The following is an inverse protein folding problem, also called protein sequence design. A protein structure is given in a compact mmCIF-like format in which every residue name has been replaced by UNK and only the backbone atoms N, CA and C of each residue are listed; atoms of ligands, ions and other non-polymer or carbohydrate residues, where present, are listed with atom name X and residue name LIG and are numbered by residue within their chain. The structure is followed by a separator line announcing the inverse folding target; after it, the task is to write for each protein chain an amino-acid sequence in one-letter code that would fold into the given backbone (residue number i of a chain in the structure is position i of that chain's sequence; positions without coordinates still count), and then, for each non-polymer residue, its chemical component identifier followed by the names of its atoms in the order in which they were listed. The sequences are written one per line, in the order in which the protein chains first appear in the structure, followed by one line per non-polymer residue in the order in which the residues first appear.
data_IF_960215344819
#
_entry.id   IF_960215344819
#
_cell.length_a   1.000
_cell.length_b   1.000
_cell.length_c   1.000
_cell.angle_alpha   90.00
_cell.angle_beta   90.00
_cell.angle_gamma   90.00
#
_symmetry.space_group_name_H-M   'P 1'
#
loop_
_entity.id
_entity.type
_entity.pdbx_description
1 polymer ?
#
# COMPACT_ATOMS: atom_id res chain seq x y z
N UNK A 1 -7.88 32.02 -18.62
CA UNK A 1 -8.08 30.51 -17.74
C UNK A 1 -8.73 29.56 -18.97
N UNK A 2 -8.42 28.18 -18.79
CA UNK A 2 -8.77 27.19 -19.80
C UNK A 2 -10.53 26.83 -19.86
N UNK A 3 -10.86 27.59 -18.51
CA UNK A 3 -12.44 27.25 -18.41
C UNK A 3 -12.86 28.88 -19.49
N UNK A 4 -12.09 29.85 -19.35
CA UNK A 4 -12.69 30.88 -20.08
C UNK A 4 -13.13 30.69 -21.84
N UNK A 5 -12.08 29.79 -21.76
CA UNK A 5 -11.81 29.51 -23.74
C UNK A 5 -13.08 28.40 -24.06
N UNK A 6 -13.34 27.20 -23.29
CA UNK A 6 -14.47 26.54 -23.40
C UNK A 6 -16.24 27.22 -23.22
N UNK A 7 -15.95 28.54 -23.36
CA UNK A 7 -17.12 29.13 -23.47
C UNK A 7 -18.23 29.14 -22.08
N UNK A 8 -17.46 28.46 -20.83
CA UNK A 8 -18.54 28.46 -19.73
C UNK A 8 -18.61 29.78 -18.83
N UNK A 9 -19.83 29.99 -18.41
CA UNK A 9 -20.22 31.38 -17.77
C UNK A 9 -19.40 31.78 -16.48
N UNK A 10 -18.88 33.09 -15.91
CA UNK A 10 -18.47 33.65 -15.17
C UNK A 10 -18.75 33.34 -13.48
N UNK A 11 -19.79 32.78 -13.44
CA UNK A 11 -20.36 32.36 -12.68
C UNK A 11 -20.33 30.77 -11.98
N UNK A 12 -20.20 29.69 -13.06
CA UNK A 12 -20.22 28.70 -13.03
C UNK A 12 -18.63 28.57 -12.80
N UNK A 13 -17.75 29.17 -13.34
CA UNK A 13 -16.14 29.48 -13.42
C UNK A 13 -16.17 29.29 -11.76
N UNK A 14 -16.77 30.38 -11.20
CA UNK A 14 -16.61 30.93 -9.76
C UNK A 14 -17.15 29.62 -8.99
N UNK A 15 -18.03 28.64 -8.88
CA UNK A 15 -18.49 27.65 -8.65
C UNK A 15 -18.01 26.56 -8.38
N UNK A 16 -17.14 26.29 -9.62
CA UNK A 16 -16.28 24.92 -9.74
C UNK A 16 -14.83 25.29 -9.34
N UNK A 17 -14.26 26.51 -9.21
CA UNK A 17 -13.00 26.99 -8.49
C UNK A 17 -13.42 27.06 -7.11
N UNK A 18 -14.13 27.52 -6.75
CA UNK A 18 -14.58 27.39 -5.49
C UNK A 18 -14.70 26.31 -4.76
N UNK A 19 -15.55 25.35 -5.23
CA UNK A 19 -15.69 23.91 -4.64
C UNK A 19 -14.38 22.93 -4.45
N UNK A 20 -13.33 23.23 -6.08
CA UNK A 20 -12.15 22.73 -5.66
C UNK A 20 -11.25 23.51 -4.76
N UNK A 21 -10.92 25.00 -4.70
CA UNK A 21 -10.49 25.25 -3.76
C UNK A 21 -10.58 25.27 -2.29
N UNK A 22 -11.57 24.90 -2.16
CA UNK A 22 -12.19 24.64 -0.31
C UNK A 22 -11.54 23.16 -0.34
N UNK A 23 -11.74 22.20 -0.97
CA UNK A 23 -11.52 20.72 -1.33
C UNK A 23 -9.39 20.50 -1.17
N UNK A 24 -9.08 21.66 -1.62
CA UNK A 24 -7.56 21.18 -1.67
C UNK A 24 -6.84 22.49 -0.58
N UNK A 25 -8.24 23.19 0.34
CA UNK A 25 -7.81 24.29 0.88
C UNK A 25 -6.74 25.28 0.39
N UNK A 26 -6.96 25.87 -0.62
CA UNK A 26 -6.52 27.10 -1.48
C UNK A 26 -7.39 28.40 -1.34
N UNK A 27 -8.43 28.28 -0.70
CA UNK A 27 -9.22 29.38 -0.86
C UNK A 27 -9.13 30.84 -0.70
N UNK A 28 -7.92 30.75 -0.09
CA UNK A 28 -7.43 31.86 0.95
C UNK A 28 -6.19 32.34 0.06
N UNK A 29 -5.43 31.20 -1.09
CA UNK A 29 -4.65 31.50 -2.06
C UNK A 29 -5.25 32.40 -3.14
N UNK A 30 -6.11 31.97 -3.89
CA UNK A 30 -6.67 32.58 -5.39
C UNK A 30 -5.65 33.59 -5.59
N UNK A 31 -5.95 34.72 -5.04
CA UNK A 31 -5.10 35.59 -5.71
C UNK A 31 -3.64 35.81 -5.46
N UNK A 32 -2.84 34.90 -5.46
CA UNK A 32 -1.71 34.61 -5.30
C UNK A 32 -1.15 34.25 -6.39
N UNK A 33 0.13 34.58 -6.66
CA UNK A 33 0.47 33.95 -8.11
C UNK A 33 1.98 32.84 -7.67
N UNK A 34 1.98 32.28 -8.43
CA UNK A 34 3.21 31.57 -8.38
C UNK A 34 4.20 30.93 -7.68
N UNK A 35 4.84 32.11 -7.87
CA UNK A 35 5.92 32.48 -6.99
C UNK A 35 5.83 32.61 -6.00
N UNK A 36 4.53 33.20 -5.24
CA UNK A 36 3.93 33.51 -4.17
C UNK A 36 3.52 32.12 -3.30
N UNK A 37 3.68 30.96 -3.89
CA UNK A 37 2.89 29.91 -3.15
C UNK A 37 4.03 28.93 -2.96
N UNK A 38 4.09 28.74 -1.36
CA UNK A 38 5.05 27.27 -1.25
C UNK A 38 4.99 25.77 -2.29
N UNK A 39 5.56 25.31 -2.32
CA UNK A 39 5.83 24.17 -3.17
C UNK A 39 4.68 22.83 -2.75
N UNK A 40 4.14 22.60 -1.99
CA UNK A 40 2.98 22.12 -1.62
C UNK A 40 1.64 22.49 -1.99
N UNK A 41 1.19 24.08 -1.99
CA UNK A 41 0.67 24.99 -2.54
C UNK A 41 0.30 24.75 -4.08
N UNK A 42 1.71 25.00 -4.95
CA UNK A 42 2.04 24.80 -6.25
C UNK A 42 1.10 23.24 -6.43
N UNK A 43 1.84 22.50 -6.10
CA UNK A 43 1.30 21.21 -5.93
C UNK A 43 -0.20 20.95 -5.87
N UNK A 44 -1.00 21.78 -4.70
CA UNK A 44 -2.55 21.29 -4.86
C UNK A 44 -2.60 22.46 -5.67
N UNK A 45 -2.36 23.35 -6.58
CA UNK A 45 -2.89 24.42 -7.74
C UNK A 45 -2.88 24.02 -8.94
N UNK A 46 -1.69 22.74 -8.83
CA UNK A 46 -1.84 22.00 -10.35
C UNK A 46 -2.87 20.77 -9.95
N UNK A 47 -2.93 20.03 -9.43
CA UNK A 47 -4.22 19.20 -8.95
C UNK A 47 -5.04 19.93 -8.86
N UNK A 48 -5.79 21.18 -8.37
CA UNK A 48 -6.98 22.20 -8.83
C UNK A 48 -7.38 22.25 -9.97
N UNK A 49 -6.34 22.29 -10.91
CA UNK A 49 -6.47 22.76 -12.31
C UNK A 49 -6.73 21.95 -13.31
N UNK A 50 -6.34 20.52 -13.04
CA UNK A 50 -6.48 18.86 -13.55
C UNK A 50 -8.17 18.73 -12.98
N UNK A 51 -8.29 19.01 -11.78
CA UNK A 51 -10.29 18.61 -11.38
C UNK A 51 -11.01 19.66 -12.14
N UNK A 52 -10.56 20.62 -11.99
CA UNK A 52 -11.69 21.93 -12.08
C UNK A 52 -11.89 21.77 -13.74
N UNK A 53 -11.68 20.94 -14.43
CA UNK A 53 -11.48 20.87 -15.95
C UNK A 53 -12.58 20.01 -16.72
N UNK A 54 -13.59 19.95 -17.06
CA UNK A 54 -14.24 18.72 -17.58
C UNK A 54 -13.59 17.77 -18.93
N UNK A 55 -12.73 17.29 -18.34
CA UNK A 55 -11.94 16.66 -19.40
C UNK A 55 -12.00 15.12 -19.31
N UNK A 56 -12.64 14.62 -20.76
CA UNK A 56 -12.53 12.75 -20.60
C UNK A 56 -11.58 12.04 -20.29
N UNK A 57 -10.28 12.62 -19.88
CA UNK A 57 -8.97 12.00 -19.44
C UNK A 57 -8.12 12.62 -18.18
N UNK A 58 -8.10 12.23 -17.34
CA UNK A 58 -7.52 12.90 -16.19
C UNK A 58 -6.07 12.56 -16.06
N UNK A 59 -4.78 12.88 -16.25
CA UNK A 59 -3.41 12.31 -15.55
C UNK A 59 -2.79 12.62 -14.19
N UNK A 60 -3.16 11.79 -13.40
CA UNK A 60 -2.12 12.43 -12.26
C UNK A 60 -0.83 11.53 -11.95
N UNK A 61 -0.13 12.11 -11.63
CA UNK A 61 1.39 11.96 -11.21
C UNK A 61 2.01 11.93 -10.25
N UNK A 62 1.84 11.51 -8.87
CA UNK A 62 2.14 11.66 -7.48
C UNK A 62 1.46 12.50 -6.89
N UNK A 63 0.28 12.75 -7.15
CA UNK A 63 -0.47 14.09 -7.18
C UNK A 63 -0.52 14.34 -5.58
N UNK A 64 -0.52 13.61 -4.35
CA UNK A 64 -0.45 13.39 -2.99
C UNK A 64 0.53 13.47 -2.81
N UNK A 65 1.48 13.39 -3.09
CA UNK A 65 3.22 13.57 -2.54
C UNK A 65 3.29 14.57 -1.89
N UNK A 66 4.67 15.06 -1.23
CA UNK A 66 4.53 16.54 -0.58
C UNK A 66 3.43 16.84 0.32
N UNK A 67 2.19 16.68 0.30
CA UNK A 67 1.52 16.90 1.56
C UNK A 67 1.52 16.57 2.47
N UNK A 68 0.97 17.61 3.54
CA UNK A 68 1.18 17.18 4.30
C UNK A 68 0.24 15.97 5.02
N UNK A 69 0.59 14.99 6.43
CA UNK A 69 -0.59 13.96 6.56
C UNK A 69 -2.10 14.04 6.89
N UNK A 70 -2.38 15.51 7.49
CA UNK A 70 -3.81 14.93 7.29
C UNK A 70 -4.71 15.43 6.45
N UNK A 71 -3.87 16.75 5.42
CA UNK A 71 -4.36 16.37 4.55
C UNK A 71 -4.39 15.62 3.10
N UNK A 72 -3.37 14.54 3.46
CA UNK A 72 -3.33 13.49 2.62
C UNK A 72 -4.36 12.35 2.56
N UNK A 73 -4.46 12.58 4.36
CA UNK A 73 -5.65 11.73 4.34
C UNK A 73 -7.03 12.37 3.82
N UNK A 74 -7.61 13.21 3.76
CA UNK A 74 -8.55 13.54 3.31
C UNK A 74 -8.92 13.75 1.91
N UNK A 75 -7.86 13.98 1.40
CA UNK A 75 -8.15 13.69 -0.31
C UNK A 75 -7.85 12.40 -0.74
N UNK A 76 -7.50 11.62 -0.24
CA UNK A 76 -7.68 9.68 0.15
C UNK A 76 -9.34 9.68 -0.47
N UNK A 77 -9.13 10.12 0.87
CA UNK A 77 -10.96 10.13 0.74
C UNK A 77 -12.07 10.50 -0.33
N UNK A 78 -11.55 12.32 -0.75
CA UNK A 78 -12.54 12.94 -1.27
C UNK A 78 -12.54 12.81 -2.87
N UNK A 79 -11.22 12.17 -3.52
CA UNK A 79 -10.67 12.27 -4.43
C UNK A 79 -11.55 10.96 -4.96
N UNK A 80 -11.93 9.95 -4.63
CA UNK A 80 -12.37 8.73 -5.33
C UNK A 80 -14.08 9.09 -5.83
N UNK A 81 -14.39 9.73 -4.49
CA UNK A 81 -15.99 9.98 -5.01
C UNK A 81 -16.13 11.03 -5.64
N UNK A 82 -14.82 12.49 -5.55
CA UNK A 82 -15.08 12.94 -6.75
C UNK A 82 -15.04 12.88 -8.27
N UNK A 83 -14.50 11.07 -8.50
CA UNK A 83 -14.05 10.75 -9.62
C UNK A 83 -15.35 9.85 -10.17
N UNK A 84 -15.49 9.32 -9.16
CA UNK A 84 -17.38 8.80 -8.89
C UNK A 84 -18.37 9.28 -9.87
N UNK A 85 -18.16 10.44 -9.62
CA UNK A 85 -19.42 11.69 -9.87
C UNK A 85 -19.26 12.30 -11.25
N UNK A 86 -18.17 11.88 -12.26
CA UNK A 86 -17.34 12.16 -13.30
C UNK A 86 -17.77 11.22 -14.48
N UNK A 87 -18.20 11.26 -15.84
CA UNK A 87 -17.82 10.42 -16.89
C UNK A 87 -16.19 10.84 -17.56
N UNK A 88 -15.01 10.32 -16.83
CA UNK A 88 -14.05 10.60 -17.26
C UNK A 88 -12.86 9.40 -16.93
N UNK A 89 -11.96 8.91 -17.82
CA UNK A 89 -10.96 8.16 -17.41
C UNK A 89 -9.86 8.90 -16.82
N UNK A 90 -9.86 8.00 -15.40
CA UNK A 90 -8.41 8.85 -14.66
C UNK A 90 -7.15 7.57 -15.01
N UNK A 91 -6.28 8.30 -14.94
CA UNK A 91 -4.72 7.64 -14.56
C UNK A 91 -4.20 8.35 -13.58
N UNK A 92 -4.12 7.41 -12.68
CA UNK A 92 -2.97 7.86 -11.21
C UNK A 92 -2.12 7.23 -11.62
N UNK A 93 -0.72 7.50 -10.91
CA UNK A 93 0.08 7.07 -10.82
C UNK A 93 0.91 7.68 -9.15
N UNK A 94 1.31 6.38 -8.65
CA UNK A 94 1.89 6.51 -7.08
C UNK A 94 3.07 5.57 -7.03
N UNK A 95 3.35 5.68 -5.89
CA UNK A 95 4.39 5.05 -5.31
C UNK A 95 3.78 4.44 -4.14
N UNK A 96 2.54 5.06 -3.31
CA UNK A 96 1.75 5.05 -2.32
C UNK A 96 0.71 3.60 -2.90
N UNK A 97 1.39 2.19 -1.99
CA UNK A 97 0.06 1.30 -2.15
C UNK A 97 -1.37 1.13 -1.31
N UNK A 98 -1.73 2.56 -0.50
CA UNK A 98 -2.58 2.19 -0.19
C UNK A 98 -3.71 3.79 -0.69
N UNK A 99 -2.94 4.38 -1.73
CA UNK A 99 -3.65 5.15 -2.98
C UNK A 99 -4.19 4.32 -3.80
N UNK A 100 -3.50 3.59 -4.09
CA UNK A 100 -4.19 2.14 -5.54
C UNK A 100 -5.28 1.64 -4.92
N UNK A 101 -5.39 1.44 -3.47
CA UNK A 101 -6.12 0.29 -2.80
C UNK A 101 -7.49 1.30 -2.43
N UNK A 102 -7.19 2.44 -2.22
CA UNK A 102 -8.07 3.57 -1.81
C UNK A 102 -9.13 3.81 -3.23
N UNK A 103 -8.49 4.23 -4.06
CA UNK A 103 -8.94 4.51 -5.38
C UNK A 103 -9.49 3.32 -6.56
N UNK A 104 -9.02 2.16 -6.15
CA UNK A 104 -9.80 1.02 -6.45
C UNK A 104 -9.40 1.14 -8.21
N UNK A 105 -10.67 0.48 -8.92
CA UNK A 105 -10.76 0.55 -10.09
C UNK A 105 -9.36 -1.29 -10.99
N UNK A 106 -8.65 -0.63 -11.72
CA UNK A 106 -7.12 -1.41 -12.49
C UNK A 106 -5.87 -0.59 -11.67
N UNK A 107 -4.86 -1.57 -11.85
CA UNK A 107 -4.11 -1.32 -11.15
C UNK A 107 -2.68 -2.23 -12.24
N UNK A 108 -2.26 -1.39 -12.84
CA UNK A 108 -0.89 -1.59 -12.93
C UNK A 108 0.35 -1.71 -11.98
N UNK A 109 1.39 -2.80 -12.14
CA UNK A 109 2.32 -2.47 -11.08
C UNK A 109 3.18 -2.67 -12.05
N UNK A 110 4.59 -1.43 -11.86
CA UNK A 110 5.57 -1.56 -12.57
C UNK A 110 6.70 -1.49 -12.09
N UNK A 111 7.81 -2.08 -12.68
CA UNK A 111 9.05 -2.51 -12.67
C UNK A 111 10.35 -2.08 -13.62
N UNK A 112 10.77 -1.17 -13.68
CA UNK A 112 12.14 -0.96 -14.87
C UNK A 112 11.51 -0.55 -16.06
N UNK A 113 9.91 0.26 -15.96
CA UNK A 113 9.35 0.68 -17.20
C UNK A 113 8.16 -0.54 -17.60
N UNK A 114 8.21 -1.29 -16.75
CA UNK A 114 7.71 -2.72 -17.55
C UNK A 114 6.58 -2.93 -16.91
N UNK A 115 5.11 -3.44 -17.04
CA UNK A 115 4.52 -3.92 -16.70
C UNK A 115 4.46 -5.32 -16.27
N UNK A 116 4.38 -5.25 -15.05
CA UNK A 116 4.57 -6.50 -14.34
C UNK A 116 3.11 -7.25 -14.20
N UNK A 117 2.33 -7.04 -14.24
CA UNK A 117 0.64 -6.92 -13.80
C UNK A 117 -0.02 -6.08 -13.94
N UNK A 118 -1.32 -6.61 -14.34
CA UNK A 118 -2.43 -5.91 -14.59
C UNK A 118 -3.82 -6.15 -14.45
N UNK A 119 -4.64 -5.88 -13.43
CA UNK A 119 -5.97 -6.43 -13.79
C UNK A 119 -7.05 -5.37 -11.94
N UNK A 120 -8.08 -5.82 -11.82
CA UNK A 120 -8.44 -5.24 -10.80
C UNK A 120 -7.53 -5.57 -9.59
N UNK A 121 -7.63 -3.96 -8.79
CA UNK A 121 -6.64 -3.39 -7.63
C UNK A 121 -6.66 -4.60 -6.65
N UNK A 122 -7.93 -5.35 -6.11
CA UNK A 122 -8.01 -6.42 -5.16
C UNK A 122 -7.29 -7.61 -5.72
N UNK A 123 -7.71 -7.52 -6.77
CA UNK A 123 -7.30 -9.03 -7.41
C UNK A 123 -5.67 -9.17 -7.62
N UNK A 124 -5.20 -7.85 -8.18
CA UNK A 124 -3.84 -7.56 -7.90
C UNK A 124 -2.99 -7.92 -6.34
N UNK A 125 -3.78 -6.88 -5.27
CA UNK A 125 -3.26 -7.16 -4.27
C UNK A 125 -3.52 -8.53 -3.58
N UNK A 126 -4.22 -9.30 -3.82
CA UNK A 126 -4.64 -10.44 -3.04
C UNK A 126 -4.04 -11.51 -3.58
N UNK A 127 -3.53 -11.66 -5.43
CA UNK A 127 -3.19 -12.84 -6.39
C UNK A 127 -2.61 -11.81 -6.97
N UNK A 128 -1.18 -11.72 -6.29
CA UNK A 128 0.18 -11.45 -7.43
C UNK A 128 0.85 -12.07 -7.94
N UNK A 129 1.15 -11.49 -9.32
CA UNK A 129 1.44 -12.50 -10.30
C UNK A 129 2.94 -13.42 -9.65
N UNK A 130 3.58 -12.50 -9.24
CA UNK A 130 5.21 -13.00 -8.78
C UNK A 130 5.08 -12.06 -6.94
N UNK A 131 6.50 -12.33 -6.62
CA UNK A 131 7.01 -11.77 -5.72
C UNK A 131 6.98 -9.99 -5.93
N UNK A 132 7.72 -10.02 -7.02
CA UNK A 132 7.31 -8.47 -7.17
C UNK A 132 6.27 -7.11 -7.09
N UNK A 133 5.29 -8.20 -7.83
CA UNK A 133 3.74 -7.63 -7.97
C UNK A 133 3.63 -7.79 -6.05
N UNK A 134 3.88 -8.66 -5.16
CA UNK A 134 3.51 -9.07 -4.12
C UNK A 134 3.97 -7.60 -3.12
N UNK A 135 5.39 -7.42 -3.55
CA UNK A 135 6.44 -6.03 -3.10
C UNK A 135 5.65 -5.13 -2.93
N UNK A 136 4.97 -4.72 -4.34
CA UNK A 136 4.47 -3.17 -4.55
C UNK A 136 3.24 -3.20 -3.58
N UNK A 137 2.84 -3.75 -3.43
CA UNK A 137 1.64 -3.80 -2.26
C UNK A 137 1.83 -4.15 -0.69
N UNK A 138 3.01 -3.86 -0.42
CA UNK A 138 3.76 -4.56 1.24
C UNK A 138 3.66 -3.40 1.69
N UNK A 139 3.63 -2.30 2.63
CA UNK A 139 4.03 -1.19 3.55
C UNK A 139 3.43 -1.75 4.35
N UNK A 140 4.11 -1.91 5.68
CA UNK A 140 5.88 -2.05 5.55
C UNK A 140 6.23 -2.89 4.75
N UNK A 141 7.29 -3.02 4.35
CA UNK A 141 8.07 -4.25 3.00
C UNK A 141 7.54 -5.91 3.69
N UNK A 142 6.88 -6.26 2.74
CA UNK A 142 7.02 -7.94 3.22
C UNK A 142 8.08 -8.73 3.76
N UNK A 143 7.22 -9.61 4.18
CA UNK A 143 8.98 -10.98 4.65
C UNK A 143 8.76 -11.56 4.44
N UNK A 144 9.96 -12.22 3.64
CA UNK A 144 9.98 -12.91 3.15
C UNK A 144 11.20 -14.13 3.55
N UNK A 145 10.96 -15.33 3.15
CA UNK A 145 11.66 -16.56 3.57
C UNK A 145 11.98 -17.66 2.31
N UNK A 146 13.10 -18.45 2.63
CA UNK A 146 13.01 -19.76 1.80
C UNK A 146 12.42 -20.86 2.70
N UNK A 147 11.60 -21.66 1.90
CA UNK A 147 11.22 -23.09 3.00
C UNK A 147 11.03 -24.21 2.44
N UNK A 148 11.05 -25.09 2.93
CA UNK A 148 10.97 -26.74 2.31
C UNK A 148 9.73 -26.98 2.68
N UNK A 149 8.94 -27.69 1.65
CA UNK A 149 7.89 -28.30 1.59
C UNK A 149 8.14 -29.84 1.41
N UNK A 150 7.69 -31.35 2.41
CA UNK A 150 7.63 -32.41 2.44
C UNK A 150 6.28 -33.19 3.25
N UNK A 151 5.94 -33.47 2.07
CA UNK A 151 4.25 -33.87 2.14
C UNK A 151 3.68 -32.68 3.20
N UNK A 152 2.56 -33.05 4.02
CA UNK A 152 1.65 -31.98 4.54
C UNK A 152 2.52 -30.48 5.65
N UNK A 153 4.06 -30.86 5.64
CA UNK A 153 4.79 -30.49 6.32
C UNK A 153 5.58 -29.20 5.81
N UNK A 154 5.96 -27.83 6.31
CA UNK A 154 7.14 -26.60 5.76
C UNK A 154 7.82 -26.43 6.71
N UNK A 155 8.70 -26.21 6.77
CA UNK A 155 9.87 -25.91 7.11
C UNK A 155 10.36 -24.37 6.96
N UNK A 156 10.70 -23.94 7.65
CA UNK A 156 11.91 -22.76 7.42
C UNK A 156 12.99 -22.89 7.22
N UNK A 157 13.95 -22.65 6.22
CA UNK A 157 15.54 -23.33 5.67
C UNK A 157 16.20 -22.81 7.06
N UNK A 158 16.23 -21.74 7.51
CA UNK A 158 17.09 -20.97 8.20
C UNK A 158 17.01 -21.77 9.72
N UNK A 159 15.82 -21.90 10.07
CA UNK A 159 15.72 -22.59 11.74
C UNK A 159 14.57 -23.35 12.02
N UNK A 160 14.39 -23.71 13.00
CA UNK A 160 13.35 -24.96 13.23
C UNK A 160 11.74 -24.79 13.24
N UNK A 161 11.07 -24.03 12.87
CA UNK A 161 10.07 -23.09 12.51
C UNK A 161 9.45 -24.27 11.40
N UNK A 162 8.47 -24.89 11.81
CA UNK A 162 7.41 -25.56 11.45
C UNK A 162 6.06 -25.57 11.47
N UNK A 163 5.24 -26.16 10.44
CA UNK A 163 4.20 -25.97 10.55
C UNK A 163 3.40 -27.00 9.08
N UNK A 164 1.89 -27.89 9.90
CA UNK A 164 1.61 -28.15 8.91
C UNK A 164 0.08 -27.04 7.77
N UNK A 165 0.29 -27.33 6.50
CA UNK A 165 -0.81 -27.09 5.64
C UNK A 165 -1.29 -27.57 4.77
N UNK A 166 -2.61 -27.46 4.37
CA UNK A 166 -3.37 -28.37 3.38
C UNK A 166 -3.29 -27.36 1.78
N UNK A 167 -2.00 -26.82 1.83
CA UNK A 167 -1.49 -25.81 0.66
C UNK A 167 -1.33 -27.07 -0.51
N UNK A 168 -1.97 -27.16 -1.63
CA UNK A 168 -1.12 -28.42 -2.88
C UNK A 168 -0.69 -27.62 -4.04
N UNK A 169 0.76 -27.63 -3.37
CA UNK A 169 1.92 -27.89 -3.93
C UNK A 169 2.69 -28.97 -4.10
N UNK A 170 3.59 -28.82 -5.10
CA UNK A 170 4.65 -30.25 -5.39
C UNK A 170 5.42 -29.86 -3.59
N UNK A 171 5.89 -31.10 -3.14
CA UNK A 171 7.65 -31.06 -2.21
C UNK A 171 8.39 -30.68 -3.13
N UNK A 172 9.57 -29.62 -2.57
CA UNK A 172 9.96 -28.72 -2.57
C UNK A 172 10.83 -27.58 -1.85
N UNK A 173 11.48 -26.73 -2.75
CA UNK A 173 11.80 -25.66 -1.91
C UNK A 173 11.26 -24.43 -2.34
N UNK A 174 10.73 -23.58 -1.55
CA UNK A 174 9.64 -22.54 -2.44
C UNK A 174 10.50 -21.27 -1.65
N UNK A 175 9.58 -20.20 -1.57
CA UNK A 175 9.55 -18.81 -0.87
C UNK A 175 8.40 -18.85 -0.32
N UNK A 176 8.14 -18.22 0.33
CA UNK A 176 6.90 -17.55 1.30
C UNK A 176 6.96 -15.75 1.29
N UNK A 177 5.79 -15.24 0.79
CA UNK A 177 5.89 -14.09 1.65
C UNK A 177 4.83 -13.62 2.64
N UNK A 178 5.36 -12.49 3.36
CA UNK A 178 4.25 -12.55 4.73
C UNK A 178 4.27 -11.05 4.80
N UNK A 179 3.07 -10.42 4.31
CA UNK A 179 2.95 -9.19 5.20
C UNK A 179 3.10 -8.69 6.57
N UNK A 180 3.62 -7.08 6.71
CA UNK A 180 3.46 -7.19 8.35
C UNK A 180 2.92 -7.28 8.96
N UNK A 181 1.28 -6.98 8.79
CA UNK A 181 0.37 -7.10 9.47
C UNK A 181 0.03 -8.60 9.71
N UNK A 182 0.03 -9.39 9.02
CA UNK A 182 -0.39 -10.71 9.15
C UNK A 182 1.25 -11.62 10.23
N UNK A 183 1.93 -11.15 10.73
CA UNK A 183 2.59 -11.39 12.09
C UNK A 183 2.21 -10.29 13.54
N UNK A 184 2.14 -11.20 14.16
CA UNK A 184 1.10 -10.26 15.05
C UNK A 184 1.85 -11.07 16.56
N UNK A 185 1.59 -9.80 17.56
CA UNK A 185 2.33 -10.30 19.17
C UNK A 185 1.44 -11.24 20.03
N UNK A 186 0.55 -11.23 19.47
CA UNK A 186 -0.43 -12.20 20.20
C UNK A 186 -1.01 -13.46 18.88
N UNK A 187 -1.51 -14.61 19.62
CA UNK A 187 -1.95 -15.72 18.68
C UNK A 187 -3.74 -15.10 18.16
N UNK A 188 -3.69 -14.88 16.96
CA UNK A 188 -4.89 -14.90 16.31
C UNK A 188 -5.19 -16.58 15.74
N UNK A 189 -6.23 -16.88 15.54
CA UNK A 189 -6.95 -17.96 15.49
C UNK A 189 -6.34 -19.16 15.68
N UNK A 190 -6.91 -20.41 15.45
CA UNK A 190 -6.52 -22.05 14.95
C UNK A 190 -5.15 -21.94 13.83
N UNK A 191 -4.47 -21.09 13.16
CA UNK A 191 -3.84 -21.32 12.06
C UNK A 191 -2.68 -20.37 12.23
N UNK A 192 -2.53 -20.40 13.50
CA UNK A 192 -1.46 -19.09 13.41
C UNK A 192 0.21 -20.39 14.29
N UNK A 193 1.23 -19.66 13.56
CA UNK A 193 2.46 -20.45 14.50
C UNK A 193 2.99 -19.14 14.82
N UNK A 194 4.13 -20.01 15.66
CA UNK A 194 4.56 -19.61 16.85
C UNK A 194 6.14 -18.69 16.29
N UNK A 195 6.80 -17.94 16.09
CA UNK A 195 8.29 -17.55 15.88
C UNK A 195 9.01 -16.77 16.90
N UNK A 196 10.08 -17.21 17.43
CA UNK A 196 11.02 -16.57 18.70
C UNK A 196 11.70 -15.50 17.56
N UNK A 197 11.44 -13.96 18.30
CA UNK A 197 12.65 -13.18 17.67
C UNK A 197 12.58 -12.42 18.52
N UNK A 198 14.40 -11.65 18.06
CA UNK A 198 14.94 -10.62 19.34
C UNK A 198 14.32 -9.73 18.46
N UNK A 199 14.24 -8.34 19.44
CA UNK A 199 13.76 -7.34 18.92
C UNK A 199 14.74 -6.41 18.70
N UNK A 200 14.93 -5.62 17.27
CA UNK A 200 15.72 -4.75 17.33
C UNK A 200 15.00 -3.13 17.21
N UNK A 201 14.62 -2.77 16.58
CA UNK A 201 13.49 -1.72 16.60
C UNK A 201 11.93 -2.27 16.90
N UNK A 202 11.53 -0.95 18.32
CA UNK A 202 9.90 -1.08 18.19
C UNK A 202 9.36 0.41 17.84
N UNK A 203 8.10 0.60 17.47
CA UNK A 203 7.87 1.69 17.38
C UNK A 203 6.57 1.76 17.40
N UNK A 204 5.88 3.21 17.91
CA UNK A 204 4.63 2.97 18.31
C UNK A 204 3.97 4.14 17.90
N UNK A 205 3.00 4.23 16.80
CA UNK A 205 2.05 5.00 16.38
C UNK A 205 1.08 5.39 16.75
N UNK A 206 0.85 4.81 18.36
CA UNK A 206 -0.25 5.22 19.04
C UNK A 206 -1.65 4.18 18.90
N UNK A 207 -1.95 3.92 17.49
CA UNK A 207 -2.91 2.77 17.25
C UNK A 207 -2.23 1.51 16.88
N UNK A 208 -0.74 1.61 16.71
CA UNK A 208 -0.19 0.12 15.80
C UNK A 208 1.27 0.46 16.54
N UNK A 209 1.71 -1.08 16.52
CA UNK A 209 2.97 -1.32 17.20
C UNK A 209 4.09 -2.08 15.76
N UNK A 210 5.12 -1.33 15.54
CA UNK A 210 6.22 -1.95 14.40
C UNK A 210 6.56 -2.46 14.80
N UNK A 211 7.55 -3.57 14.99
CA UNK A 211 8.38 -4.46 15.84
C UNK A 211 9.57 -5.23 14.62
N UNK A 212 10.72 -4.54 14.43
CA UNK A 212 11.56 -5.13 13.75
C UNK A 212 12.18 -6.16 14.57
N UNK A 213 12.09 -7.19 14.22
CA UNK A 213 12.73 -8.49 14.76
C UNK A 213 13.76 -9.09 14.12
N UNK A 214 14.66 -9.84 14.48
CA UNK A 214 15.15 -11.03 13.72
C UNK A 214 14.59 -12.74 14.39
N UNK A 215 15.14 -13.69 13.69
CA UNK A 215 15.34 -14.95 14.15
C UNK A 215 15.74 -15.60 12.86
N UNK A 216 17.09 -16.09 13.24
CA UNK A 216 18.17 -16.94 13.03
C UNK A 216 19.04 -15.58 11.97
N UNK A 217 19.08 -16.07 10.70
CA UNK A 217 19.22 -14.96 9.28
C UNK A 217 18.30 -13.97 8.82
N UNK A 218 16.65 -13.96 9.31
CA UNK A 218 16.06 -13.48 8.95
C UNK A 218 15.57 -12.23 9.66
N UNK A 219 15.46 -10.83 9.12
CA UNK A 219 15.33 -9.73 9.79
C UNK A 219 13.61 -9.26 9.31
N UNK A 220 12.52 -9.41 9.56
CA UNK A 220 11.41 -9.32 9.45
C UNK A 220 10.35 -8.12 10.51
N UNK A 221 9.87 -8.16 10.03
CA UNK A 221 8.65 -6.79 10.66
C UNK A 221 7.40 -7.18 10.78
N UNK A 222 6.97 -6.94 11.68
CA UNK A 222 5.48 -7.63 12.77
C UNK A 222 4.93 -6.27 12.82
N UNK A 223 3.51 -5.70 12.25
CA UNK A 223 2.83 -5.12 12.33
C UNK A 223 1.40 -5.43 12.90
N UNK A 224 1.08 -4.74 14.08
CA UNK A 224 0.37 -5.08 15.25
C UNK A 224 -0.40 -4.09 15.91
N UNK A 225 -2.15 -3.91 16.18
CA UNK A 225 -2.97 -3.39 16.38
C UNK A 225 -2.52 -2.88 18.03
N UNK A 226 -2.84 -1.90 18.65
CA UNK A 226 -2.19 -1.04 19.56
C UNK A 226 -1.14 -0.97 19.98
N UNK A 227 -1.02 -0.66 21.46
CA UNK A 227 0.65 -0.06 22.18
C UNK A 227 1.11 -1.83 22.46
N UNK A 228 2.02 -2.62 21.91
CA UNK A 228 2.67 -3.23 22.10
C UNK A 228 4.30 -2.74 22.15
N UNK A 229 4.39 -2.11 23.47
CA UNK A 229 5.92 -2.08 23.90
C UNK A 229 6.78 -3.25 24.32
N UNK A 230 7.75 -3.30 23.76
CA UNK A 230 8.81 -3.97 23.47
C UNK A 230 10.36 -3.30 23.75
N UNK A 231 11.07 -4.01 24.27
CA UNK A 231 12.70 -3.47 24.25
C UNK A 231 13.45 -3.82 23.71
N UNK A 232 14.26 -2.99 22.87
CA UNK A 232 15.33 -3.65 22.35
C UNK A 232 16.68 -4.72 22.66
N UNK A 233 16.23 -5.39 22.03
CA UNK A 233 17.51 -6.75 22.58
C UNK A 233 16.36 -8.09 23.21
N UNK A 234 15.06 -7.54 23.16
CA UNK A 234 13.93 -8.57 23.95
C UNK A 234 14.27 -9.98 23.35
N UNK A 235 13.52 -10.72 24.23
CA UNK A 235 13.83 -11.84 23.31
C UNK A 235 11.46 -11.80 22.92
N UNK A 236 10.67 -12.27 22.17
CA UNK A 236 9.37 -12.00 21.90
C UNK A 236 8.90 -13.42 21.23
N UNK A 237 8.07 -13.76 21.30
CA UNK A 237 7.08 -14.40 20.81
C UNK A 237 6.00 -13.37 19.24
N UNK A 238 6.00 -14.18 18.26
CA UNK A 238 5.32 -13.29 17.50
C UNK A 238 4.49 -14.64 16.56
N UNK A 239 3.50 -14.53 16.30
CA UNK A 239 2.20 -15.18 15.34
C UNK A 239 1.92 -15.11 14.13
N UNK A 240 2.24 -15.80 13.59
CA UNK A 240 2.21 -16.13 12.02
C UNK A 240 1.05 -16.02 11.51
N UNK A 241 0.35 -15.75 10.37
CA UNK A 241 -0.83 -16.32 10.01
C UNK A 241 -0.68 -16.99 8.82
N UNK A 242 -0.62 -18.40 8.87
CA UNK A 242 -0.43 -18.90 7.60
C UNK A 242 -1.37 -19.01 6.61
N UNK A 243 -2.67 -19.03 6.71
CA UNK A 243 -3.57 -18.78 5.66
C UNK A 243 -3.41 -17.40 4.70
N UNK A 244 -2.64 -16.50 5.15
CA UNK A 244 -2.50 -15.27 4.41
C UNK A 244 -1.12 -15.67 3.62
N UNK A 245 -0.13 -16.77 3.91
CA UNK A 245 0.86 -16.53 3.48
C UNK A 245 0.68 -16.88 1.72
N UNK A 246 1.38 -16.00 1.00
CA UNK A 246 2.20 -16.44 -0.71
C UNK A 246 3.00 -17.09 -0.62
N UNK A 247 2.92 -18.13 -1.82
CA UNK A 247 4.00 -18.91 -1.82
C UNK A 247 4.82 -19.13 -3.14
N UNK A 248 5.45 -18.69 -3.40
CA UNK A 248 6.68 -18.50 -5.04
C UNK A 248 7.64 -20.01 -4.95
N UNK A 249 6.97 -19.87 -6.39
CA UNK A 249 8.25 -20.77 -6.75
C UNK A 249 9.83 -20.57 -6.99
N UNK A 250 10.80 -20.85 -7.45
CA UNK A 250 12.36 -20.61 -7.83
C UNK A 250 12.27 -19.40 -8.60
N UNK A 251 11.36 -19.25 -9.33
CA UNK A 251 11.18 -18.21 -10.50
C UNK A 251 10.41 -16.71 -9.67
N UNK A 252 10.46 -16.76 -8.46
CA UNK A 252 8.90 -15.90 -7.83
C UNK A 252 7.64 -15.84 -8.23
N UNK A 253 7.21 -16.75 -9.15
CA UNK A 253 6.24 -16.39 -9.74
C UNK A 253 4.84 -17.60 -8.14
N UNK A 254 4.10 -16.68 -8.00
CA UNK A 254 2.94 -17.78 -7.58
C UNK A 254 2.71 -18.39 -7.65
N UNK A 255 2.56 -19.63 -6.44
CA UNK A 255 2.08 -20.66 -6.94
C UNK A 255 0.97 -21.38 -6.06
N UNK A 256 0.84 -20.58 -5.07
CA UNK A 256 -0.58 -20.82 -4.31
C UNK A 256 -0.73 -19.56 -3.06
N UNK A 257 -1.53 -19.09 -2.16
CA UNK A 257 -2.13 -18.45 -1.67
C UNK A 257 -2.60 -19.49 -0.20
N UNK A 258 -2.20 -19.21 1.07
CA UNK A 258 -2.85 -20.32 2.10
C UNK A 258 -4.23 -19.88 2.18
#
# INVERSE_FOLDING_TARGET
SPLKITGINSDEIKQRVGKVAELLKLSAMLNKKPDELSGGQQQRTALARALVKDSDLILLDEPLANLDFKLREELREELPKLFEDRDCIVVYATTEPLDALMIGGNTATLLEGNVIQYGKTLDVYNKPKNLTSAKVFSDPPMNIAEIKKNGEMFQLNDNNVQWKSNVKIKDGIYKIGIRPHNITTYKEGNNSVEINGKVLISELSGSESLIHFTNGRLNWVSLSNGIQQKNIGEDTKLYMNIDEFLYFDQNNRLVNHG
#
